data_IF_150658242098
#
_entry.id   IF_150658242098
#
_cell.length_a   1.000
_cell.length_b   1.000
_cell.length_c   1.000
_cell.angle_alpha   90.00
_cell.angle_beta   90.00
_cell.angle_gamma   90.00
#
_symmetry.space_group_name_H-M   'P 1'
#
loop_
_entity.id
_entity.type
_entity.pdbx_description
1 polymer ?
#
# COMPACT_ATOMS: atom_id res chain seq x y z
N UNK A 1 15.45 7.92 -8.11
CA UNK A 1 13.81 8.30 -7.86
C UNK A 1 14.24 10.01 -7.63
N UNK A 2 12.91 10.89 -8.42
CA UNK A 2 12.88 12.27 -8.27
C UNK A 2 12.37 11.96 -6.54
N UNK A 3 11.87 13.86 -5.77
CA UNK A 3 11.31 13.80 -5.24
C UNK A 3 10.03 13.68 -5.94
N UNK A 4 9.19 13.84 -6.96
CA UNK A 4 8.04 13.79 -6.88
C UNK A 4 7.00 12.52 -7.06
N UNK A 5 8.22 11.81 -7.77
CA UNK A 5 7.86 10.22 -7.82
C UNK A 5 7.11 9.82 -6.29
N UNK A 6 8.45 10.28 -5.70
CA UNK A 6 8.04 9.77 -3.93
C UNK A 6 6.71 10.61 -3.31
N UNK A 7 6.60 11.37 -3.76
CA UNK A 7 5.16 12.40 -3.57
C UNK A 7 4.14 11.59 -3.74
N UNK A 8 4.29 11.11 -5.28
CA UNK A 8 3.03 10.56 -5.84
C UNK A 8 3.03 9.29 -5.56
N UNK A 9 3.70 8.39 -4.91
CA UNK A 9 4.07 7.54 -4.04
C UNK A 9 3.01 7.55 -2.54
N UNK A 10 3.68 8.02 -1.95
CA UNK A 10 2.86 8.49 -0.89
C UNK A 10 1.50 8.90 -0.52
N UNK A 11 0.93 10.00 -1.98
CA UNK A 11 -0.90 10.35 -2.20
C UNK A 11 -1.40 9.30 -2.65
N UNK A 12 -0.66 7.97 -3.19
CA UNK A 12 -1.74 6.74 -3.74
C UNK A 12 -1.81 6.18 -2.31
N UNK A 13 -0.81 5.59 -1.63
CA UNK A 13 -0.77 5.06 -0.36
C UNK A 13 -1.99 5.67 0.85
N UNK A 14 -1.95 7.22 0.45
CA UNK A 14 -2.90 7.47 1.64
C UNK A 14 -4.27 7.41 0.73
N UNK A 15 -4.61 7.23 0.09
CA UNK A 15 -5.74 6.84 -0.48
C UNK A 15 -5.63 5.31 -0.47
N UNK A 16 -4.76 4.61 -0.09
CA UNK A 16 -5.41 3.01 0.48
C UNK A 16 -6.21 3.17 1.15
N UNK A 17 -7.13 2.43 0.97
CA UNK A 17 -7.92 1.55 1.96
C UNK A 17 -6.98 0.72 3.25
N UNK A 18 -5.87 0.21 3.42
CA UNK A 18 -5.19 -0.51 4.53
C UNK A 18 -4.27 -0.10 4.42
N UNK A 19 -3.99 1.30 3.99
CA UNK A 19 -2.49 1.92 4.73
C UNK A 19 -3.19 2.57 6.12
N UNK A 20 -2.12 2.55 7.12
CA UNK A 20 -2.09 3.38 8.43
C UNK A 20 -1.62 4.49 8.47
N UNK A 21 -2.22 5.36 8.40
CA UNK A 21 -2.08 6.54 8.19
C UNK A 21 -1.45 7.37 9.55
N UNK A 22 -1.61 6.81 10.54
CA UNK A 22 -1.34 7.14 12.06
C UNK A 22 -0.12 6.42 12.33
N UNK A 23 0.37 4.97 11.98
CA UNK A 23 1.86 4.71 12.03
C UNK A 23 2.73 5.13 10.74
N UNK A 24 2.30 5.24 9.70
CA UNK A 24 3.12 5.13 8.61
C UNK A 24 3.27 4.25 7.54
N UNK A 25 2.36 3.11 8.06
CA UNK A 25 2.55 1.40 6.84
C UNK A 25 1.47 1.42 6.28
N UNK A 26 1.73 0.55 5.67
CA UNK A 26 0.83 -0.38 5.33
C UNK A 26 0.00 -1.74 5.94
N UNK A 27 -1.14 -1.95 6.11
CA UNK A 27 -1.46 -3.08 7.42
C UNK A 27 -1.42 -4.04 6.64
N UNK A 28 -0.84 -5.09 7.26
CA UNK A 28 -0.12 -6.26 6.75
C UNK A 28 -1.33 -7.19 7.37
N UNK A 29 -1.80 -7.36 8.24
CA UNK A 29 -3.51 -7.56 8.41
C UNK A 29 -4.32 -7.82 7.79
N UNK A 30 -4.98 -6.92 6.58
CA UNK A 30 -5.57 -6.07 5.30
C UNK A 30 -5.46 -7.16 4.63
N UNK A 31 -6.56 -7.36 3.84
CA UNK A 31 -6.69 -8.03 2.72
C UNK A 31 -7.31 -6.97 1.83
N UNK A 32 -6.52 -6.74 0.56
CA UNK A 32 -7.37 -5.35 -0.34
C UNK A 32 -7.48 -6.19 -1.96
N UNK A 33 -9.03 -5.80 -2.40
CA UNK A 33 -9.14 -5.94 -3.81
C UNK A 33 -8.76 -4.67 -3.81
N UNK A 34 -7.74 -5.02 -5.54
CA UNK A 34 -7.76 -4.02 -6.07
C UNK A 34 -8.30 -3.12 -6.89
N UNK A 35 -9.15 -3.97 -7.64
CA UNK A 35 -10.11 -3.72 -8.45
C UNK A 35 -11.39 -2.83 -7.67
N UNK A 36 -12.02 -3.43 -6.66
CA UNK A 36 -13.06 -2.47 -6.09
C UNK A 36 -12.33 -1.78 -4.95
N UNK A 37 -11.29 -1.87 -3.90
CA UNK A 37 -11.10 -1.38 -3.39
C UNK A 37 -11.51 -1.65 -1.65
N UNK A 38 -12.11 -3.01 -2.50
CA UNK A 38 -12.67 -3.37 -0.64
C UNK A 38 -12.00 -4.12 0.07
N UNK A 39 -11.73 -4.13 1.46
CA UNK A 39 -11.09 -4.54 2.14
C UNK A 39 -11.74 -5.77 2.91
N UNK A 40 -10.35 -6.54 3.76
CA UNK A 40 -11.25 -7.74 4.17
C UNK A 40 -10.09 -8.09 5.38
N UNK A 41 -10.60 -8.59 6.47
CA UNK A 41 -9.49 -9.21 7.60
C UNK A 41 -9.58 -10.85 6.76
N UNK A 42 -9.47 -11.54 6.23
CA UNK A 42 -9.51 -12.54 6.13
C UNK A 42 -9.07 -12.82 4.57
N UNK A 43 -7.97 -14.11 4.02
CA UNK A 43 -8.10 -13.64 2.50
C UNK A 43 -9.02 -14.48 1.89
N UNK A 44 -9.42 -14.05 0.89
CA UNK A 44 -10.18 -13.66 -0.20
C UNK A 44 -9.57 -14.25 -1.44
N UNK A 45 -10.43 -14.89 -2.84
CA UNK A 45 -9.84 -15.21 -3.88
C UNK A 45 -9.88 -13.28 -4.87
N UNK A 46 -8.70 -12.85 -4.84
CA UNK A 46 -9.20 -11.51 -5.89
C UNK A 46 -8.39 -10.65 -5.23
N UNK A 47 -7.99 -11.02 -3.36
CA UNK A 47 -7.64 -9.82 -2.68
C UNK A 47 -6.17 -10.03 -2.37
N UNK A 48 -5.41 -9.09 -2.16
CA UNK A 48 -4.06 -9.13 -1.72
C UNK A 48 -3.70 -8.52 -0.25
N UNK A 49 -2.78 -9.44 0.02
CA UNK A 49 -2.48 -8.92 1.83
C UNK A 49 -2.02 -7.64 1.23
N UNK A 50 -1.76 -6.90 2.11
CA UNK A 50 -0.50 -5.80 2.50
C UNK A 50 0.19 -6.44 3.40
N UNK A 51 1.83 -5.42 2.63
CA UNK A 51 3.46 -5.87 2.80
C UNK A 51 3.25 -5.09 4.62
N UNK A 52 2.70 -4.67 5.18
CA UNK A 52 3.06 -4.58 6.71
C UNK A 52 4.47 -3.24 6.44
N UNK A 53 4.72 -2.94 5.54
CA UNK A 53 6.01 -2.23 5.95
C UNK A 53 5.98 -0.76 5.69
N UNK A 54 6.87 -0.05 6.60
CA UNK A 54 7.09 1.64 6.88
C UNK A 54 7.10 2.18 5.13
N UNK A 55 6.37 2.99 5.05
CA UNK A 55 6.01 3.94 4.09
C UNK A 55 7.52 4.35 3.72
N UNK A 56 7.96 5.07 4.11
CA UNK A 56 8.59 6.04 4.96
C UNK A 56 10.15 4.97 4.14
N UNK A 57 10.24 3.74 4.24
CA UNK A 57 11.45 3.09 3.92
C UNK A 57 11.16 2.76 2.61
N UNK A 58 9.96 2.23 2.55
CA UNK A 58 9.39 1.45 0.94
C UNK A 58 9.19 2.53 0.25
N UNK A 59 9.00 3.54 0.21
CA UNK A 59 8.58 4.71 -0.57
C UNK A 59 9.63 4.79 -1.66
N UNK A 60 10.54 5.26 -0.82
CA UNK A 60 12.07 5.93 -1.72
C UNK A 60 12.17 5.05 -2.26
N UNK A 61 12.48 3.42 -2.45
CA UNK A 61 13.21 2.32 -2.71
C UNK A 61 12.70 1.92 -4.14
N UNK A 62 13.33 2.53 -5.14
CA UNK A 62 12.86 1.64 -6.66
C UNK A 62 12.91 0.31 -6.64
N UNK A 63 13.35 -0.50 -6.05
CA UNK A 63 12.79 -1.59 -5.55
C UNK A 63 11.88 -2.38 -5.26
N UNK A 64 11.08 -1.45 -4.45
CA UNK A 64 10.37 -1.78 -4.08
C UNK A 64 8.64 -1.58 -4.82
N UNK A 65 8.13 -1.99 -4.88
CA UNK A 65 6.64 -1.47 -5.16
C UNK A 65 5.06 -2.33 -4.57
N UNK A 66 3.99 -1.35 -4.43
CA UNK A 66 2.89 -1.81 -4.12
C UNK A 66 2.37 -2.80 -4.26
N UNK A 67 1.98 -4.03 -3.42
CA UNK A 67 1.33 -5.49 -3.39
C UNK A 67 -0.03 -5.39 -4.62
N UNK A 68 -0.75 -4.70 -4.35
CA UNK A 68 -1.72 -3.83 -5.33
C UNK A 68 -1.14 -3.25 -6.70
N UNK A 69 -0.17 -3.45 -6.79
CA UNK A 69 0.28 -2.41 -8.15
C UNK A 69 0.24 -0.90 -8.36
N UNK A 70 -0.12 -0.59 -7.30
CA UNK A 70 -0.72 0.82 -7.45
C UNK A 70 0.40 1.52 -7.96
N UNK A 71 1.54 1.51 -7.75
CA UNK A 71 2.40 2.08 -7.96
C UNK A 71 3.65 1.08 -7.99
#
# INVERSE_FOLDING_TARGET
>A
MTLEEIEERFEICRRCPICDQDNGLCNGNLYLNPMSNDISISPKEGYIKGCGCLLEKKIPNEKKHCPAKKW
#
